data_IF_601897852198
#
_entry.id   IF_601897852198
#
_cell.length_a   1.000
_cell.length_b   1.000
_cell.length_c   1.000
_cell.angle_alpha   90.00
_cell.angle_beta   90.00
_cell.angle_gamma   90.00
#
_symmetry.space_group_name_H-M   'P 1'
#
loop_
_entity.id
_entity.type
_entity.pdbx_description
1 polymer ?
#
# COMPACT_ATOMS: atom_id res chain seq x y z
N UNK A 1 10.48 -11.62 30.47
CA UNK A 1 10.11 -10.88 29.11
C UNK A 1 8.74 -12.19 28.42
N UNK A 2 7.97 -11.40 27.81
CA UNK A 2 7.25 -12.61 27.14
C UNK A 2 7.53 -13.02 25.51
N UNK A 3 7.50 -13.60 25.11
CA UNK A 3 7.53 -14.04 23.62
C UNK A 3 7.31 -12.98 23.04
N UNK A 4 5.86 -12.16 22.88
CA UNK A 4 6.17 -10.54 21.82
C UNK A 4 6.86 -10.12 22.69
N UNK A 5 7.65 -9.60 23.62
CA UNK A 5 9.00 -8.72 24.00
C UNK A 5 10.09 -9.26 23.59
N UNK A 6 10.26 -10.39 23.38
CA UNK A 6 11.33 -11.31 22.45
C UNK A 6 11.79 -11.15 20.98
N UNK A 7 10.33 -11.30 20.39
CA UNK A 7 10.14 -11.22 18.80
C UNK A 7 10.19 -9.63 18.38
N UNK A 8 9.90 -8.53 19.22
CA UNK A 8 9.96 -7.11 19.04
C UNK A 8 11.75 -7.17 19.36
N UNK A 9 12.23 -6.99 20.29
CA UNK A 9 13.46 -6.98 20.51
C UNK A 9 14.74 -7.67 19.37
N UNK A 10 14.00 -8.55 19.06
CA UNK A 10 15.05 -9.19 17.68
C UNK A 10 14.60 -8.68 16.52
N UNK A 11 13.71 -8.33 16.46
CA UNK A 11 13.57 -7.32 14.92
C UNK A 11 13.71 -6.05 15.17
N UNK A 12 14.21 -5.11 16.10
CA UNK A 12 13.98 -4.19 16.45
C UNK A 12 15.64 -4.00 16.66
N UNK A 13 16.55 -4.80 16.99
CA UNK A 13 17.52 -5.12 16.69
C UNK A 13 18.24 -5.71 15.54
N UNK A 14 17.78 -6.08 14.46
CA UNK A 14 18.31 -6.62 13.06
C UNK A 14 18.79 -5.27 12.53
N UNK A 15 19.76 -5.02 11.76
CA UNK A 15 20.42 -4.35 10.71
C UNK A 15 20.42 -4.71 9.07
N UNK A 16 20.62 -3.88 8.76
CA UNK A 16 20.66 -3.83 7.05
C UNK A 16 21.18 -2.79 6.23
N UNK A 17 21.42 -2.78 5.22
CA UNK A 17 21.46 -1.11 4.79
C UNK A 17 19.85 -0.77 4.64
N UNK A 18 19.98 0.67 4.37
CA UNK A 18 19.16 1.97 4.53
C UNK A 18 18.24 1.84 3.16
N UNK A 19 17.01 1.41 3.00
CA UNK A 19 16.40 2.00 1.46
C UNK A 19 15.99 3.43 2.22
N UNK A 20 15.33 3.62 3.42
CA UNK A 20 14.78 5.11 3.33
C UNK A 20 15.89 5.17 4.84
N UNK A 21 16.36 6.63 4.66
CA UNK A 21 16.90 6.53 6.23
C UNK A 21 16.37 6.99 6.89
N UNK A 22 16.58 7.32 8.02
CA UNK A 22 15.60 7.66 9.20
C UNK A 22 15.61 9.17 8.84
N UNK A 23 14.13 9.65 9.26
CA UNK A 23 14.27 11.33 8.48
C UNK A 23 13.07 11.61 10.12
N UNK A 24 13.33 12.93 10.03
CA UNK A 24 12.94 13.35 11.39
C UNK A 24 11.14 13.89 11.21
N UNK A 25 10.31 13.49 11.55
CA UNK A 25 8.87 14.37 11.11
C UNK A 25 7.97 14.31 12.39
N UNK A 26 7.62 15.40 12.53
CA UNK A 26 6.26 15.70 13.70
C UNK A 26 6.70 14.65 15.06
N UNK A 27 7.97 15.41 15.49
CA UNK A 27 8.42 15.02 16.89
C UNK A 27 8.79 13.41 16.86
N UNK A 28 8.99 12.52 15.68
CA UNK A 28 9.29 11.24 15.69
C UNK A 28 10.26 10.84 14.05
N UNK A 29 11.08 9.83 13.85
CA UNK A 29 11.67 9.74 13.79
C UNK A 29 11.03 7.90 12.96
N UNK A 30 11.31 7.73 11.49
CA UNK A 30 10.82 6.99 10.34
C UNK A 30 12.17 6.60 9.70
N UNK A 31 12.49 4.99 9.12
CA UNK A 31 13.11 4.56 8.56
C UNK A 31 13.05 3.13 8.05
N UNK A 32 13.80 3.15 6.56
CA UNK A 32 13.60 1.36 6.58
C UNK A 32 14.81 0.83 6.31
N UNK A 33 15.09 -0.18 6.49
CA UNK A 33 16.16 -1.34 6.27
C UNK A 33 15.84 -2.35 5.61
N UNK A 34 16.34 -2.57 4.39
CA UNK A 34 16.65 -4.00 3.84
C UNK A 34 17.09 -5.23 4.64
N UNK A 35 16.95 -6.62 4.64
CA UNK A 35 17.69 -7.45 5.77
C UNK A 35 17.51 -8.46 5.02
N UNK A 36 18.30 -9.61 5.28
CA UNK A 36 18.03 -11.14 5.13
C UNK A 36 17.69 -11.58 6.18
N UNK A 37 16.65 -12.44 5.81
CA UNK A 37 16.24 -13.24 7.17
C UNK A 37 15.57 -14.46 6.19
N UNK A 38 16.44 -15.71 6.90
CA UNK A 38 15.74 -17.05 6.91
C UNK A 38 16.38 -16.85 5.09
N UNK A 39 17.25 -16.44 4.40
CA UNK A 39 17.58 -16.80 2.89
C UNK A 39 16.73 -15.75 1.99
N UNK A 40 15.75 -15.25 2.49
CA UNK A 40 15.03 -14.09 2.01
C UNK A 40 15.06 -12.67 2.16
N UNK A 41 14.28 -12.18 1.10
CA UNK A 41 14.90 -10.74 1.81
C UNK A 41 13.48 -10.00 2.76
N UNK A 42 13.27 -9.17 3.39
CA UNK A 42 12.55 -7.99 4.23
C UNK A 42 12.71 -6.99 4.69
N UNK A 43 12.07 -6.27 4.67
CA UNK A 43 11.91 -4.60 5.12
C UNK A 43 11.43 -3.99 6.05
N UNK A 44 12.21 -3.97 7.14
CA UNK A 44 12.29 -3.79 8.58
C UNK A 44 11.97 -2.36 9.07
N UNK A 45 11.06 -1.52 8.55
CA UNK A 45 10.27 -0.42 9.31
C UNK A 45 10.28 0.23 10.22
N UNK A 46 11.19 0.99 11.05
CA UNK A 46 11.05 1.72 12.50
C UNK A 46 10.83 2.92 12.14
N UNK A 47 9.78 2.83 13.19
CA UNK A 47 9.40 4.07 14.07
C UNK A 47 9.71 4.40 15.46
N UNK A 48 9.91 6.03 15.34
CA UNK A 48 9.67 6.28 17.47
C UNK A 48 8.77 7.33 17.22
N UNK A 49 7.75 7.38 17.93
CA UNK A 49 7.41 8.43 18.39
C UNK A 49 6.18 8.86 16.96
N UNK A 50 5.88 8.33 16.27
CA UNK A 50 5.05 8.31 15.05
C UNK A 50 3.41 7.87 15.44
N UNK A 51 3.04 8.36 15.96
CA UNK A 51 1.10 8.33 16.14
C UNK A 51 -0.26 8.69 15.39
N UNK A 52 -0.52 7.35 15.34
CA UNK A 52 -2.62 8.01 15.15
C UNK A 52 -3.10 7.78 16.00
N UNK A 53 -4.18 8.31 16.03
CA UNK A 53 -5.44 8.90 16.98
C UNK A 53 -6.42 8.60 16.33
N UNK A 54 -7.37 7.50 16.92
CA UNK A 54 -8.46 7.18 16.97
C UNK A 54 -9.36 7.49 18.21
N UNK A 55 -10.96 7.18 18.34
CA UNK A 55 -11.57 7.30 18.78
C UNK A 55 -11.29 5.91 20.11
N UNK A 56 -10.61 4.53 19.16
CA UNK A 56 -10.40 3.56 19.72
C UNK A 56 -8.82 3.70 20.69
N UNK A 57 -8.27 4.71 20.28
CA UNK A 57 -6.70 5.46 20.71
C UNK A 57 -6.71 6.20 21.09
N UNK A 58 -7.52 7.11 21.73
CA UNK A 58 -7.38 8.65 21.87
C UNK A 58 -5.77 9.01 22.31
N UNK A 59 -4.66 8.17 23.25
CA UNK A 59 -3.60 8.34 23.77
C UNK A 59 -2.58 8.38 22.44
N UNK A 60 -2.58 7.99 21.03
CA UNK A 60 -2.17 7.97 19.98
C UNK A 60 -1.86 5.76 20.32
N UNK A 61 -1.39 5.61 19.07
CA UNK A 61 -0.49 4.00 18.65
C UNK A 61 0.64 4.26 17.64
N UNK A 62 1.73 3.49 17.43
CA UNK A 62 2.28 3.75 16.51
C UNK A 62 1.84 3.53 14.78
N UNK A 63 2.09 4.07 13.90
CA UNK A 63 1.76 4.43 13.06
C UNK A 63 1.74 2.86 12.39
N UNK A 64 2.94 2.03 12.53
CA UNK A 64 3.32 0.64 11.72
C UNK A 64 2.06 -0.44 12.59
N UNK A 65 1.72 -0.14 13.55
CA UNK A 65 0.32 -0.99 13.97
C UNK A 65 -0.38 -1.23 12.85
N UNK A 66 -1.09 -0.03 12.33
CA UNK A 66 -2.06 0.51 11.68
C UNK A 66 -2.02 0.19 10.39
N UNK A 67 -0.33 -0.18 9.76
CA UNK A 67 -0.16 -0.29 8.36
C UNK A 67 -0.19 -1.48 8.35
N UNK A 68 0.54 -2.19 9.26
CA UNK A 68 0.11 -4.34 9.40
C UNK A 68 -0.84 -4.74 9.80
N UNK A 69 -1.96 -3.97 10.63
CA UNK A 69 -3.24 -4.26 10.22
C UNK A 69 -3.74 -4.08 8.91
N UNK A 70 -3.38 -3.26 8.09
CA UNK A 70 -4.28 -2.96 6.94
C UNK A 70 -3.83 -4.11 5.80
N UNK A 71 -2.18 -4.15 5.92
CA UNK A 71 -1.53 -5.18 5.20
C UNK A 71 -2.71 -6.62 5.17
N UNK A 72 -2.93 -7.00 6.60
CA UNK A 72 -2.91 -8.15 6.81
C UNK A 72 -4.90 -8.26 6.32
N UNK A 73 -5.06 -6.79 6.29
CA UNK A 73 -6.78 -7.09 5.82
C UNK A 73 -6.73 -7.10 4.37
N UNK A 74 -5.41 -6.39 3.49
CA UNK A 74 -5.86 -6.30 2.41
C UNK A 74 -5.58 -7.41 1.65
N UNK A 75 -4.85 -8.67 2.53
CA UNK A 75 -4.34 -9.82 1.82
C UNK A 75 -5.42 -10.81 2.37
N UNK A 76 -6.17 -10.62 2.91
CA UNK A 76 -7.00 -11.40 3.78
C UNK A 76 -8.68 -11.03 2.88
N UNK A 77 -8.80 -9.72 1.96
CA UNK A 77 -10.09 -8.96 1.06
C UNK A 77 -9.09 -9.61 -0.66
N UNK A 78 -8.12 -10.66 -0.60
CA UNK A 78 -7.49 -10.81 -2.09
C UNK A 78 -6.97 -9.69 -2.88
N UNK A 79 -6.53 -8.55 -2.18
CA UNK A 79 -6.22 -7.41 -2.20
C UNK A 79 -4.32 -7.57 -2.58
N UNK A 80 -3.96 -7.64 -2.95
CA UNK A 80 -1.96 -7.83 -3.05
C UNK A 80 -1.28 -6.92 -2.74
N UNK A 81 -0.20 -7.12 -1.89
CA UNK A 81 -0.02 -6.17 -1.38
C UNK A 81 1.61 -7.30 -0.51
N UNK A 82 2.15 -6.39 0.11
CA UNK A 82 3.38 -6.48 1.31
C UNK A 82 2.87 -7.95 2.40
N UNK A 83 3.41 -9.10 2.42
CA UNK A 83 3.20 -10.15 3.60
C UNK A 83 3.75 -9.35 4.84
N UNK A 84 3.38 -9.15 5.85
CA UNK A 84 4.01 -9.02 7.08
C UNK A 84 4.17 -9.84 7.81
N UNK A 85 5.75 -9.81 7.97
CA UNK A 85 5.94 -11.27 8.81
C UNK A 85 5.95 -11.12 10.27
N UNK A 86 5.73 -9.78 10.66
CA UNK A 86 5.80 -9.34 12.18
C UNK A 86 5.62 -7.93 11.94
N UNK A 87 4.52 -7.18 13.13
CA UNK A 87 4.26 -6.16 13.44
C UNK A 87 4.37 -6.06 15.02
N UNK A 88 4.91 -5.17 15.52
CA UNK A 88 4.50 -4.81 17.19
C UNK A 88 4.79 -2.93 17.23
N UNK A 89 4.40 -2.83 18.85
CA UNK A 89 4.84 -1.32 18.84
C UNK A 89 4.82 -1.79 21.22
N UNK A 90 6.41 -0.93 21.40
CA UNK A 90 6.71 -0.99 22.80
C UNK A 90 6.43 0.12 23.02
N UNK A 91 6.68 1.02 24.34
CA UNK A 91 7.00 2.27 25.59
C UNK A 91 8.04 1.73 25.67
N UNK A 92 9.31 2.47 25.41
CA UNK A 92 10.43 2.33 25.96
C UNK A 92 10.71 3.93 26.88
N UNK A 93 10.80 3.90 27.63
CA UNK A 93 11.15 5.05 28.62
C UNK A 93 9.93 6.75 28.48
N UNK A 94 8.59 6.33 28.37
CA UNK A 94 7.76 6.74 27.73
C UNK A 94 7.29 6.68 26.47
N UNK A 95 8.41 6.88 25.36
CA UNK A 95 8.03 7.05 23.88
C UNK A 95 7.99 5.94 23.11
N UNK A 96 7.31 5.54 22.28
CA UNK A 96 6.72 4.72 21.83
C UNK A 96 7.77 4.35 20.47
N UNK A 97 7.94 2.98 20.66
CA UNK A 97 8.83 2.62 19.32
C UNK A 97 7.74 1.40 19.02
N UNK A 98 7.63 1.60 17.57
CA UNK A 98 6.93 0.87 16.52
C UNK A 98 7.90 0.22 15.37
N UNK A 99 7.39 -1.09 14.92
CA UNK A 99 8.01 -1.62 14.15
C UNK A 99 7.11 -2.48 13.14
N UNK A 100 7.54 -2.58 11.90
CA UNK A 100 7.00 -3.27 10.72
C UNK A 100 7.82 -4.17 9.82
N UNK A 101 7.66 -5.31 9.70
CA UNK A 101 8.98 -6.42 8.85
C UNK A 101 7.83 -6.73 7.79
N UNK A 102 8.15 -6.78 6.56
CA UNK A 102 7.27 -7.56 5.27
C UNK A 102 8.30 -8.11 4.71
N UNK A 103 7.83 -8.78 3.64
CA UNK A 103 7.90 -9.45 2.71
C UNK A 103 8.64 -8.78 1.69
N UNK A 104 9.69 -9.01 0.77
CA UNK A 104 10.19 -8.24 -0.42
C UNK A 104 8.77 -8.37 -1.44
N UNK A 105 8.37 -7.22 -2.14
CA UNK A 105 7.73 -7.49 -2.85
C UNK A 105 8.98 -7.97 -4.95
N UNK A 106 9.32 -9.39 -4.69
CA UNK A 106 10.14 -9.66 -5.56
C UNK A 106 10.38 -9.32 -7.01
N UNK A 107 10.89 -8.38 -8.17
CA UNK A 107 10.24 -8.00 -9.31
C UNK A 107 9.01 -6.95 -9.21
N UNK A 108 9.08 -6.69 -8.38
CA UNK A 108 7.69 -5.41 -8.72
C UNK A 108 8.63 -4.02 -8.70
N UNK A 109 7.71 -3.00 -9.12
CA UNK A 109 8.35 -1.40 -9.04
C UNK A 109 7.30 -0.52 -9.38
N UNK A 110 7.31 0.76 -8.35
CA UNK A 110 6.06 1.55 -8.82
C UNK A 110 5.61 1.75 -9.84
N UNK A 111 4.36 1.71 -10.44
CA UNK A 111 3.40 1.79 -11.73
C UNK A 111 4.03 3.38 -12.36
N UNK A 112 4.54 4.39 -11.42
CA UNK A 112 5.19 5.96 -12.18
C UNK A 112 5.84 5.82 -12.53
N UNK A 113 7.23 5.28 -12.16
CA UNK A 113 8.50 5.03 -12.50
C UNK A 113 8.46 3.90 -13.89
N UNK A 114 7.10 2.92 -13.63
CA UNK A 114 7.11 2.11 -14.72
C UNK A 114 6.48 2.74 -16.10
N UNK A 115 5.94 3.63 -16.13
CA UNK A 115 5.33 4.59 -16.64
C UNK A 115 6.24 5.81 -17.34
N UNK A 116 6.92 6.21 -16.58
CA UNK A 116 8.25 7.05 -16.68
C UNK A 116 9.22 6.07 -17.75
N UNK A 117 9.50 4.77 -17.38
CA UNK A 117 10.44 4.41 -18.51
C UNK A 117 10.17 3.44 -20.02
N UNK A 118 9.02 3.95 -20.47
CA UNK A 118 8.26 3.83 -21.29
C UNK A 118 7.45 2.96 -21.52
N UNK A 119 6.64 2.72 -20.65
CA UNK A 119 5.75 1.41 -21.15
C UNK A 119 4.55 1.68 -22.42
N UNK A 120 4.37 2.82 -22.01
CA UNK A 120 3.31 3.25 -23.55
C UNK A 120 3.83 3.21 -24.54
N UNK A 121 5.11 2.83 -24.89
CA UNK A 121 5.89 2.49 -26.20
C UNK A 121 6.20 1.33 -25.84
N UNK A 122 5.96 0.37 -25.24
CA UNK A 122 6.36 -0.87 -25.19
C UNK A 122 5.01 -2.34 -25.20
N UNK A 123 4.38 -1.72 -24.73
CA UNK A 123 2.95 -2.37 -24.69
C UNK A 123 2.03 -1.57 -25.56
N UNK A 124 0.80 -2.19 -25.73
CA UNK A 124 0.10 -2.26 -27.03
C UNK A 124 -0.89 -1.61 -25.78
N UNK A 125 -2.00 -0.55 -26.41
CA UNK A 125 -2.98 -0.22 -25.81
C UNK A 125 -3.96 -1.24 -25.35
N UNK A 126 -3.80 -2.50 -25.95
CA UNK A 126 -4.77 -3.72 -25.40
C UNK A 126 -4.32 -3.56 -23.70
N UNK A 127 -2.76 -4.26 -24.29
CA UNK A 127 -2.29 -4.58 -22.74
C UNK A 127 -2.02 -3.27 -21.55
N UNK A 128 -2.05 -2.07 -22.23
CA UNK A 128 -2.09 -0.92 -20.92
C UNK A 128 -3.64 -1.04 -20.22
N UNK A 129 -4.68 -1.20 -20.97
CA UNK A 129 -6.20 -1.65 -20.95
C UNK A 129 -6.24 -2.38 -19.73
N UNK A 130 -5.61 -3.73 -20.11
CA UNK A 130 -5.98 -4.71 -18.98
C UNK A 130 -4.57 -4.38 -17.55
N UNK A 131 -3.81 -3.61 -17.68
CA UNK A 131 -3.14 -2.68 -16.29
C UNK A 131 -4.57 -2.40 -15.72
N UNK A 132 -5.02 -1.40 -16.50
CA UNK A 132 -5.87 -0.42 -16.04
C UNK A 132 -7.00 -1.23 -15.42
N UNK A 133 -7.52 -2.29 -15.84
CA UNK A 133 -8.84 -3.17 -15.18
C UNK A 133 -8.45 -4.40 -14.25
N UNK A 134 -7.26 -4.59 -14.01
CA UNK A 134 -6.57 -5.37 -13.08
C UNK A 134 -6.42 -4.33 -11.91
N UNK A 135 -5.87 -3.34 -11.72
CA UNK A 135 -6.37 -1.86 -11.22
C UNK A 135 -7.44 -2.06 -10.01
N UNK A 136 -8.32 -1.55 -11.20
CA UNK A 136 -9.76 -1.14 -11.20
C UNK A 136 -10.53 -2.53 -10.24
N UNK A 137 -9.89 -3.47 -10.82
CA UNK A 137 -10.35 -4.81 -10.16
C UNK A 137 -9.71 -5.00 -8.34
N UNK A 138 -8.70 -4.80 -8.08
CA UNK A 138 -7.97 -4.31 -7.07
C UNK A 138 -8.87 -3.83 -6.41
N UNK A 139 -8.44 -2.49 -6.53
CA UNK A 139 -9.30 -1.40 -6.41
C UNK A 139 -10.77 -1.50 -5.59
N UNK A 140 -11.61 -1.82 -6.13
CA UNK A 140 -13.28 -2.53 -6.21
C UNK A 140 -12.79 -3.35 -5.00
N UNK A 141 -12.07 -4.64 -4.81
CA UNK A 141 -12.16 -4.88 -3.93
C UNK A 141 -11.80 -5.17 -3.01
N UNK A 142 -10.71 -3.93 -2.37
CA UNK A 142 -10.35 -3.55 -1.31
C UNK A 142 -12.22 -2.32 -0.91
N UNK A 143 -12.01 -1.77 -1.75
CA UNK A 143 -13.26 -0.83 -1.35
C UNK A 143 -14.94 -1.44 -0.81
N UNK A 144 -15.23 -3.05 -1.77
CA UNK A 144 -16.41 -3.37 -1.49
C UNK A 144 -16.21 -3.75 -0.02
N UNK A 145 -15.00 -4.69 0.65
CA UNK A 145 -14.32 -4.41 1.69
C UNK A 145 -14.71 -3.48 3.01
N UNK A 146 -15.21 -2.39 2.90
CA UNK A 146 -15.02 -1.37 3.13
C UNK A 146 -13.53 -1.02 3.78
N UNK A 147 -12.99 -1.04 2.85
CA UNK A 147 -11.33 -0.13 3.50
C UNK A 147 -11.04 0.59 2.37
N UNK A 148 -10.29 1.54 2.69
CA UNK A 148 -9.60 2.74 2.16
C UNK A 148 -8.06 2.98 2.12
N UNK A 149 -7.77 3.05 0.99
CA UNK A 149 -6.20 3.33 1.55
C UNK A 149 -5.60 4.55 1.76
N UNK A 150 -5.91 5.38 1.94
CA UNK A 150 -6.01 6.65 2.35
C UNK A 150 -5.02 7.47 2.08
N UNK A 151 -4.35 7.01 1.07
CA UNK A 151 -2.96 7.77 0.19
C UNK A 151 -2.88 7.05 -1.20
N UNK A 152 -3.83 7.05 -1.92
CA UNK A 152 -3.80 6.32 -3.05
C UNK A 152 -3.12 7.09 -4.64
N UNK A 153 -1.82 6.69 -4.83
CA UNK A 153 -1.10 7.25 -5.57
C UNK A 153 -0.16 6.47 -6.53
N UNK A 154 -0.28 6.65 -7.89
CA UNK A 154 0.35 5.85 -8.55
C UNK A 154 1.88 5.47 -8.09
N UNK A 155 2.62 6.12 -7.51
CA UNK A 155 3.78 5.68 -6.59
C UNK A 155 3.74 4.45 -5.50
N UNK A 156 2.54 4.87 -5.14
CA UNK A 156 2.15 3.43 -4.16
C UNK A 156 1.13 2.30 -4.72
N UNK A 157 1.86 2.22 -5.98
CA UNK A 157 0.73 0.72 -6.64
C UNK A 157 2.09 0.22 -7.43
N UNK A 158 2.57 -0.79 -6.97
CA UNK A 158 3.45 -1.57 -7.98
C UNK A 158 3.12 -2.35 -9.08
N UNK A 159 3.66 -2.99 -9.37
CA UNK A 159 3.43 -3.38 -11.03
C UNK A 159 4.66 -4.51 -11.58
N UNK A 160 4.67 -6.01 -11.32
CA UNK A 160 5.52 -6.85 -12.15
C UNK A 160 4.53 -7.41 -13.37
N UNK A 161 6.12 -7.57 -14.40
CA UNK A 161 5.30 -7.76 -15.38
C UNK A 161 6.32 -9.32 -15.25
N UNK A 162 5.71 -10.12 -15.70
CA UNK A 162 6.61 -11.78 -16.20
C UNK A 162 5.98 -11.65 -17.87
N UNK A 163 7.08 -12.05 -18.75
CA UNK A 163 7.23 -11.98 -19.54
C UNK A 163 7.12 -13.67 -20.03
N UNK A 164 5.53 -13.74 -21.22
CA UNK A 164 5.59 -15.18 -21.40
C UNK A 164 5.54 -15.23 -22.96
N UNK A 165 5.93 -16.19 -23.46
CA UNK A 165 6.20 -16.72 -24.89
C UNK A 165 5.10 -15.78 -25.88
N UNK A 166 3.70 -15.94 -25.28
CA UNK A 166 2.31 -15.19 -26.29
C UNK A 166 2.16 -13.30 -25.89
N UNK A 167 1.92 -13.16 -24.44
CA UNK A 167 1.53 -12.27 -23.43
C UNK A 167 2.05 -12.16 -22.47
N UNK A 168 2.34 -10.71 -22.12
CA UNK A 168 3.03 -10.33 -20.80
C UNK A 168 1.68 -10.39 -19.64
N UNK A 169 2.01 -11.28 -18.96
CA UNK A 169 1.00 -11.09 -17.32
C UNK A 169 1.65 -9.92 -16.18
N UNK A 170 0.63 -9.37 -16.17
CA UNK A 170 0.60 -8.09 -15.02
C UNK A 170 0.04 -8.42 -14.06
N UNK A 171 0.77 -8.16 -12.88
CA UNK A 171 0.38 -8.41 -11.19
C UNK A 171 0.60 -7.20 -10.82
N UNK A 172 -0.07 -6.69 -10.01
CA UNK A 172 -0.28 -5.38 -9.38
C UNK A 172 -0.35 -5.13 -7.74
N UNK A 173 -0.16 -4.88 -6.60
CA UNK A 173 0.18 -4.67 -5.43
C UNK A 173 0.06 -3.15 -4.87
N UNK A 174 -0.65 -2.93 -3.83
CA UNK A 174 -0.62 -1.89 -3.11
C UNK A 174 0.07 -1.80 -1.84
N UNK A 175 1.17 -0.75 -1.86
CA UNK A 175 1.35 0.04 -0.77
C UNK A 175 1.76 1.23 -0.13
N UNK A 176 2.45 1.66 1.05
CA UNK A 176 2.13 2.84 1.89
C UNK A 176 0.49 2.58 2.40
N UNK A 177 0.44 1.68 3.05
CA UNK A 177 -1.04 1.50 3.94
C UNK A 177 -0.84 2.44 5.07
N UNK A 178 0.01 3.14 5.59
CA UNK A 178 -0.37 4.40 6.90
C UNK A 178 -1.25 4.74 7.24
N UNK A 179 -2.03 5.18 6.26
CA UNK A 179 -2.91 5.54 6.74
C UNK A 179 -4.15 5.23 6.56
N UNK A 180 -4.59 3.86 5.70
CA UNK A 180 -5.01 3.25 5.10
C UNK A 180 -6.18 2.71 6.43
N UNK A 181 -7.32 2.55 6.23
CA UNK A 181 -8.49 2.07 7.84
C UNK A 181 -9.29 1.71 7.26
N UNK A 182 -10.39 1.04 7.69
CA UNK A 182 -12.02 0.86 7.39
C UNK A 182 -12.78 2.00 7.97
N UNK A 183 -13.83 1.81 6.55
CA UNK A 183 -14.80 2.63 6.76
C UNK A 183 -16.15 1.92 7.06
N UNK A 184 -17.74 3.25 7.06
CA UNK A 184 -18.49 2.80 7.14
C UNK A 184 -19.07 2.01 6.03
N UNK A 185 -19.46 2.69 5.21
CA UNK A 185 -19.71 2.62 3.47
C UNK A 185 -18.66 2.57 2.68
N UNK A 186 -18.68 1.55 2.00
CA UNK A 186 -17.51 1.21 0.44
C UNK A 186 -17.66 2.48 -0.49
N UNK A 187 -18.55 2.93 -0.39
CA UNK A 187 -18.55 3.92 -1.28
C UNK A 187 -17.77 5.21 -1.04
N UNK A 188 -17.79 5.77 0.18
CA UNK A 188 -17.17 6.22 0.88
C UNK A 188 -15.36 6.27 1.01
N UNK A 189 -15.44 5.41 1.30
CA UNK A 189 -13.98 4.78 0.94
C UNK A 189 -13.49 4.81 -0.59
N UNK A 190 -14.37 4.44 -1.29
CA UNK A 190 -14.45 4.43 -2.95
C UNK A 190 -13.83 6.04 -3.63
N UNK A 191 -15.03 6.58 -2.88
CA UNK A 191 -14.78 8.35 -3.38
C UNK A 191 -13.63 9.11 -3.04
N UNK A 192 -13.27 8.51 -2.12
CA UNK A 192 -11.88 9.25 -1.30
C UNK A 192 -10.09 8.61 -1.97
N UNK A 193 -10.31 7.54 -2.47
CA UNK A 193 -9.00 6.86 -3.26
C UNK A 193 -8.76 7.07 -4.73
N UNK A 194 -10.66 7.08 -5.30
CA UNK A 194 -10.37 7.35 -6.97
C UNK A 194 -10.39 8.73 -6.78
N UNK A 195 -10.83 9.54 -6.00
CA UNK A 195 -10.69 11.20 -6.13
C UNK A 195 -9.04 11.96 -5.88
N UNK A 196 -8.52 10.65 -5.31
CA UNK A 196 -7.14 11.06 -4.51
C UNK A 196 -6.50 10.43 -6.02
N UNK A 197 -6.68 9.28 -6.36
CA UNK A 197 -5.65 8.71 -7.49
C UNK A 197 -5.90 9.35 -8.77
N UNK A 198 -7.17 10.17 -9.27
CA UNK A 198 -7.30 11.04 -10.51
C UNK A 198 -6.18 12.07 -10.39
N UNK A 199 -6.26 13.20 -8.99
CA UNK A 199 -5.26 14.39 -9.03
C UNK A 199 -3.77 13.76 -8.70
N UNK A 200 -3.56 12.72 -8.69
CA UNK A 200 -2.18 12.25 -8.49
C UNK A 200 -1.71 11.27 -9.38
N UNK A 201 -2.51 10.71 -10.50
CA UNK A 201 -2.16 9.83 -11.53
C UNK A 201 -1.73 10.75 -12.69
N UNK A 202 -0.99 10.37 -13.89
CA UNK A 202 -0.36 10.43 -14.90
C UNK A 202 -1.30 10.01 -16.41
N UNK A 203 -2.62 9.67 -16.30
CA UNK A 203 -3.07 9.46 -17.01
C UNK A 203 -3.92 10.60 -17.70
N UNK A 204 -3.66 9.95 -19.24
CA UNK A 204 -4.58 11.11 -20.13
C UNK A 204 -5.99 11.08 -19.78
N UNK A 205 -7.20 11.72 -20.34
CA UNK A 205 -8.42 11.83 -20.05
C UNK A 205 -9.44 10.34 -20.37
N UNK A 206 -8.78 10.01 -21.62
CA UNK A 206 -9.35 8.89 -21.79
C UNK A 206 -9.10 7.20 -21.01
N UNK A 207 -7.23 7.19 -20.70
CA UNK A 207 -7.10 6.23 -19.37
C UNK A 207 -8.06 6.40 -18.61
N UNK A 208 -7.74 7.41 -18.39
CA UNK A 208 -8.95 7.96 -16.84
C UNK A 208 -10.15 7.15 -17.18
N UNK A 209 -10.55 7.33 -18.03
CA UNK A 209 -12.19 6.82 -18.46
C UNK A 209 -12.05 5.47 -18.72
N UNK A 210 -11.07 4.82 -19.39
CA UNK A 210 -11.11 3.11 -19.28
C UNK A 210 -11.36 2.69 -18.08
N UNK A 211 -10.08 3.39 -17.25
CA UNK A 211 -10.09 2.75 -15.84
C UNK A 211 -11.28 3.06 -14.29
N UNK A 212 -12.22 4.62 -15.01
CA UNK A 212 -13.29 4.21 -14.14
C UNK A 212 -14.33 3.18 -15.08
N UNK A 213 -14.60 3.00 -15.98
CA UNK A 213 -15.35 1.86 -16.52
C UNK A 213 -15.38 0.67 -15.75
N UNK A 214 -13.85 -0.03 -15.75
CA UNK A 214 -13.60 -0.98 -15.34
C UNK A 214 -14.01 -1.15 -13.69
N UNK A 215 -13.28 -0.04 -13.08
CA UNK A 215 -13.59 0.20 -11.53
C UNK A 215 -15.15 0.21 -11.18
N UNK A 216 -16.10 0.80 -12.01
CA UNK A 216 -17.46 1.29 -11.71
C UNK A 216 -18.33 -0.21 -11.92
N UNK A 217 -17.57 -1.01 -13.13
CA UNK A 217 -18.18 -2.14 -13.28
C UNK A 217 -17.72 -3.47 -12.40
N UNK A 218 -16.46 -3.52 -11.63
CA UNK A 218 -16.29 -4.04 -10.51
C UNK A 218 -16.90 -3.53 -9.36
N UNK A 219 -16.81 -2.51 -8.95
CA UNK A 219 -18.03 -2.14 -7.70
C UNK A 219 -19.02 -2.28 -7.83
N UNK A 220 -19.88 -2.16 -9.18
CA UNK A 220 -20.96 -2.40 -9.59
C UNK A 220 -22.07 -1.62 -8.67
N UNK A 221 -21.52 0.17 -9.40
CA UNK A 221 -22.45 0.72 -8.97
C UNK A 221 -21.37 2.28 -9.72
N UNK A 222 -21.97 3.59 -10.26
CA UNK A 222 -21.38 4.34 -9.80
C UNK A 222 -20.45 5.06 -9.00
N UNK A 223 -19.39 5.49 -8.83
CA UNK A 223 -18.46 5.66 -7.73
C UNK A 223 -18.50 7.33 -7.92
N UNK A 224 -18.43 8.06 -8.95
CA UNK A 224 -18.76 9.80 -9.41
C UNK A 224 -19.77 10.17 -9.68
N UNK A 225 -20.64 10.68 -8.91
CA UNK A 225 -21.69 11.24 -9.30
C UNK A 225 -21.33 12.15 -10.26
N UNK A 226 -21.49 12.48 -11.73
CA UNK A 226 -21.37 13.63 -12.52
C UNK A 226 -22.26 14.50 -12.20
N UNK A 227 -21.54 15.75 -11.07
CA UNK A 227 -22.53 16.83 -10.35
C UNK A 227 -23.31 17.50 -11.37
N UNK A 228 -24.17 17.58 -10.81
CA UNK A 228 -25.52 18.40 -11.79
C UNK A 228 -24.81 19.94 -11.53
N UNK A 229 -24.69 20.36 -13.20
CA UNK A 229 -24.11 22.01 -13.43
C UNK A 229 -25.04 22.76 -12.83
#
# INVERSE_FOLDING_TARGET
MSQTDQLFSYWWNTSGPWVEEPNVRRSGTSGVQRVMHNGATVYVKRQTGHLFRSLRYPLGRPTTLREGRALTKLLHLGVNAPQPVYYGAQKIKGVWHGILVTKDLNGFQDLESWYNEGAKNQYTPKQLDNVLEILASLMARMHLGRWQHGCMRSKHIFIKVRNSSSDPEFELALLDLEKSHGRISSLRAARHDILQLRRHSYWSEPEWQHFLRHYEKHLGRPVITQGRS
#
